data_IF_356553988420
#
_entry.id   IF_356553988420
#
_cell.length_a   1.000
_cell.length_b   1.000
_cell.length_c   1.000
_cell.angle_alpha   90.00
_cell.angle_beta   90.00
_cell.angle_gamma   90.00
#
_symmetry.space_group_name_H-M   'P 1'
#
loop_
_entity.id
_entity.type
_entity.pdbx_description
1 polymer ?
#
# COMPACT_ATOMS: atom_id res chain seq x y z
N UNK A 1 -56.23 -21.54 -22.08
CA UNK A 1 -55.55 -20.64 -21.84
C UNK A 1 -54.39 -21.19 -20.52
N UNK A 2 -53.03 -21.43 -20.89
CA UNK A 2 -52.67 -22.13 -20.16
C UNK A 2 -51.78 -21.40 -18.98
N UNK A 3 -52.36 -21.50 -17.60
CA UNK A 3 -51.81 -21.07 -15.88
C UNK A 3 -50.24 -21.48 -16.09
N UNK A 4 -49.64 -20.67 -15.44
CA UNK A 4 -48.06 -21.07 -15.15
C UNK A 4 -48.43 -21.64 -14.32
N UNK A 5 -47.83 -23.17 -13.86
CA UNK A 5 -47.53 -24.11 -13.53
C UNK A 5 -47.21 -23.93 -11.83
N UNK A 6 -47.77 -24.56 -10.88
CA UNK A 6 -47.06 -24.35 -9.43
C UNK A 6 -45.41 -24.08 -9.48
N UNK A 7 -45.07 -23.26 -8.88
CA UNK A 7 -43.73 -23.11 -8.41
C UNK A 7 -42.66 -22.03 -8.21
N UNK A 8 -41.61 -21.55 -7.93
CA UNK A 8 -41.04 -20.23 -7.27
C UNK A 8 -40.75 -19.18 -8.68
N UNK A 9 -41.05 -18.27 -8.86
CA UNK A 9 -40.73 -17.03 -9.68
C UNK A 9 -40.33 -16.41 -8.99
N UNK A 10 -39.30 -15.84 -9.99
CA UNK A 10 -39.14 -14.06 -9.36
C UNK A 10 -39.95 -13.46 -8.80
N UNK A 11 -39.73 -12.61 -7.75
CA UNK A 11 -40.41 -11.65 -7.45
C UNK A 11 -40.10 -10.04 -7.85
N UNK A 12 -41.21 -9.87 -8.56
CA UNK A 12 -41.05 -8.27 -9.16
C UNK A 12 -40.95 -7.36 -8.33
N UNK A 13 -41.83 -7.36 -7.08
CA UNK A 13 -41.62 -6.30 -5.89
C UNK A 13 -40.58 -6.25 -5.11
N UNK A 14 -39.78 -7.74 -5.00
CA UNK A 14 -38.21 -7.85 -4.30
C UNK A 14 -37.02 -8.12 -5.28
N UNK A 15 -36.34 -7.41 -5.40
CA UNK A 15 -34.86 -8.22 -6.63
C UNK A 15 -34.37 -8.72 -6.03
N UNK A 16 -34.22 -9.84 -6.29
CA UNK A 16 -33.31 -11.13 -5.72
C UNK A 16 -33.84 -12.27 -4.76
N UNK A 17 -34.96 -12.16 -4.82
CA UNK A 17 -36.16 -13.14 -4.15
C UNK A 17 -36.99 -13.82 -4.96
N UNK A 18 -37.34 -15.39 -4.88
CA UNK A 18 -38.31 -15.91 -5.47
C UNK A 18 -39.57 -15.86 -4.29
N UNK A 19 -40.45 -15.92 -5.05
CA UNK A 19 -41.91 -15.98 -4.65
C UNK A 19 -42.61 -16.90 -4.84
N UNK A 20 -43.10 -18.06 -4.24
CA UNK A 20 -44.25 -19.08 -4.85
C UNK A 20 -45.35 -19.22 -5.27
N UNK A 21 -45.49 -19.19 -6.38
CA UNK A 21 -46.93 -19.30 -7.26
C UNK A 21 -47.09 -21.00 -7.05
N UNK A 22 -48.83 -21.05 -6.16
CA UNK A 22 -49.62 -21.97 -5.98
C UNK A 22 -50.55 -22.78 -6.96
N UNK A 23 -50.48 -22.01 -8.45
CA UNK A 23 -51.12 -22.61 -9.40
C UNK A 23 -52.13 -21.12 -9.76
N UNK A 24 -53.08 -20.62 -8.59
CA UNK A 24 -54.00 -19.92 -8.54
C UNK A 24 -53.92 -18.86 -8.25
N UNK A 25 -52.83 -18.37 -7.19
CA UNK A 25 -52.38 -17.24 -6.56
C UNK A 25 -50.88 -16.70 -6.00
N UNK A 26 -50.53 -15.81 -5.84
CA UNK A 26 -48.79 -15.24 -5.25
C UNK A 26 -49.04 -15.46 -3.57
N UNK A 27 -48.34 -16.70 -3.15
CA UNK A 27 -48.38 -17.41 -1.46
C UNK A 27 -47.73 -15.97 -1.11
N UNK A 28 -47.19 -16.02 0.27
CA UNK A 28 -46.59 -15.21 1.25
C UNK A 28 -44.82 -15.75 1.39
N UNK A 29 -44.62 -17.03 0.62
CA UNK A 29 -43.38 -17.95 1.09
C UNK A 29 -42.82 -17.40 -0.22
N UNK A 30 -41.57 -16.51 0.09
CA UNK A 30 -40.07 -16.00 -0.42
C UNK A 30 -39.59 -17.22 0.12
N UNK A 31 -38.15 -17.25 -0.86
CA UNK A 31 -37.09 -17.53 -0.61
C UNK A 31 -35.84 -16.86 -1.34
N UNK A 32 -34.71 -16.27 -0.99
CA UNK A 32 -33.65 -15.87 -1.37
C UNK A 32 -32.94 -16.52 -2.76
N UNK A 33 -33.27 -15.94 -3.75
CA UNK A 33 -32.98 -16.09 -5.23
C UNK A 33 -31.45 -16.78 -5.19
N UNK A 34 -31.06 -18.40 -4.85
CA UNK A 34 -29.86 -18.47 -5.37
C UNK A 34 -29.38 -18.27 -6.73
N UNK A 35 -28.92 -17.06 -6.82
CA UNK A 35 -27.86 -17.01 -8.36
C UNK A 35 -27.27 -17.96 -8.52
N UNK A 36 -27.62 -18.63 -9.61
CA UNK A 36 -26.92 -19.84 -10.48
C UNK A 36 -25.24 -19.82 -10.94
N UNK A 37 -25.55 -18.03 -10.83
CA UNK A 37 -24.03 -17.80 -11.76
C UNK A 37 -22.96 -17.32 -10.56
N UNK A 38 -23.23 -17.62 -9.19
CA UNK A 38 -22.41 -16.86 -8.16
C UNK A 38 -21.23 -18.30 -7.91
N UNK A 39 -20.63 -18.10 -8.73
CA UNK A 39 -18.72 -18.69 -8.18
C UNK A 39 -18.63 -19.05 -7.22
N UNK A 40 -18.26 -20.09 -6.39
CA UNK A 40 -17.94 -20.08 -5.25
C UNK A 40 -16.56 -19.15 -5.24
N UNK A 41 -16.43 -18.45 -4.13
CA UNK A 41 -15.54 -17.17 -4.13
C UNK A 41 -14.07 -18.12 -2.78
N UNK A 42 -14.00 -19.36 -2.94
CA UNK A 42 -13.15 -20.32 -1.96
C UNK A 42 -12.06 -20.94 -2.76
N UNK A 43 -10.72 -20.34 -2.53
CA UNK A 43 -9.97 -21.04 -3.34
C UNK A 43 -9.76 -22.38 -3.06
N UNK A 44 -9.62 -23.59 -3.63
CA UNK A 44 -9.35 -25.25 -3.69
C UNK A 44 -8.45 -25.43 -2.31
N UNK A 45 -8.73 -25.99 -1.42
CA UNK A 45 -8.00 -26.86 -0.41
C UNK A 45 -6.62 -27.04 -0.46
N UNK A 46 -5.94 -26.81 0.02
CA UNK A 46 -4.15 -26.67 -0.06
C UNK A 46 -3.71 -25.50 -1.02
N UNK A 47 -4.86 -24.43 -1.23
CA UNK A 47 -3.69 -23.58 -2.16
C UNK A 47 -2.82 -22.72 -1.69
N UNK A 48 -1.43 -22.53 -2.23
CA UNK A 48 -0.48 -21.63 -1.63
C UNK A 48 -1.03 -20.05 -1.32
N UNK A 49 -1.01 -19.56 -0.42
CA UNK A 49 -0.79 -18.38 -0.38
C UNK A 49 -0.19 -17.35 -0.25
N UNK A 50 0.91 -17.43 -0.01
CA UNK A 50 2.19 -17.01 -0.38
C UNK A 50 3.31 -16.74 -1.31
N UNK A 51 3.70 -15.67 -1.65
CA UNK A 51 4.53 -15.49 -3.00
C UNK A 51 5.99 -14.84 -2.88
N UNK A 52 6.77 -15.34 -3.05
CA UNK A 52 8.10 -14.53 -3.13
C UNK A 52 7.70 -12.93 -3.50
N UNK A 53 7.19 -12.55 -4.54
CA UNK A 53 6.76 -10.61 -4.75
C UNK A 53 6.32 -10.01 -3.98
N UNK A 54 5.13 -10.62 -2.96
CA UNK A 54 4.46 -9.52 -2.18
C UNK A 54 5.85 -9.40 -1.09
N UNK A 55 6.88 -9.93 -0.69
CA UNK A 55 7.84 -9.93 0.16
C UNK A 55 8.63 -8.93 -0.47
N UNK A 56 8.58 -8.65 -1.19
CA UNK A 56 9.49 -7.48 -2.35
C UNK A 56 8.91 -6.45 -2.25
N UNK A 57 7.74 -6.56 -2.48
CA UNK A 57 6.29 -5.34 -2.37
C UNK A 57 6.59 -4.48 -0.80
N UNK A 58 6.81 -5.31 -0.20
CA UNK A 58 6.84 -4.71 2.10
C UNK A 58 8.28 -4.68 2.01
N UNK A 59 8.97 -5.05 1.55
CA UNK A 59 10.43 -5.06 2.14
C UNK A 59 11.01 -3.79 1.30
N UNK A 60 11.30 -3.91 -0.33
CA UNK A 60 11.75 -3.61 -0.85
C UNK A 60 11.80 -1.55 -0.57
N UNK A 61 10.66 -1.16 -0.35
CA UNK A 61 10.68 0.30 0.42
C UNK A 61 11.71 0.34 1.36
N UNK A 62 12.00 -0.75 2.03
CA UNK A 62 13.27 0.01 2.79
C UNK A 62 14.55 0.12 2.74
N UNK A 63 15.26 -0.19 1.44
CA UNK A 63 16.21 -0.12 0.77
C UNK A 63 16.35 1.83 0.32
N UNK A 64 15.87 2.58 0.25
CA UNK A 64 16.02 3.56 -0.04
C UNK A 64 15.73 4.47 1.35
N UNK A 65 14.88 3.99 2.26
CA UNK A 65 15.05 3.90 3.97
C UNK A 65 16.25 4.28 4.35
N UNK A 66 17.08 2.80 4.09
CA UNK A 66 18.36 2.57 4.90
C UNK A 66 19.21 3.80 4.42
N UNK A 67 19.48 4.08 3.07
CA UNK A 67 20.43 5.18 2.09
C UNK A 67 19.78 6.25 2.69
N UNK A 68 18.45 6.70 3.31
CA UNK A 68 18.57 8.38 3.74
C UNK A 68 18.97 8.05 4.78
N UNK A 69 19.48 7.35 5.90
CA UNK A 69 19.84 7.47 7.50
C UNK A 69 20.99 8.09 7.25
N UNK A 70 22.30 7.39 6.23
CA UNK A 70 23.33 7.51 6.05
C UNK A 70 23.23 9.86 5.17
N UNK A 71 22.65 10.14 5.13
CA UNK A 71 22.24 11.64 4.72
C UNK A 71 22.81 12.01 6.22
N UNK A 72 23.66 13.41 5.98
CA UNK A 72 23.45 13.86 7.04
C UNK A 72 23.13 15.44 7.12
N UNK A 73 21.87 14.86 8.13
CA UNK A 73 20.71 16.03 7.53
C UNK A 73 20.98 16.75 8.41
N UNK A 74 21.64 16.69 9.83
CA UNK A 74 22.16 18.00 10.37
C UNK A 74 23.19 19.18 9.26
N UNK A 75 23.62 18.94 8.77
CA UNK A 75 24.62 19.60 8.26
C UNK A 75 23.97 20.22 6.72
N UNK A 76 22.43 20.51 7.19
CA UNK A 76 21.41 21.08 6.21
C UNK A 76 21.34 22.56 6.48
N UNK A 77 21.72 23.24 7.78
CA UNK A 77 22.24 24.32 8.04
C UNK A 77 23.21 24.17 9.08
N UNK A 78 24.45 23.72 8.63
CA UNK A 78 25.47 23.78 8.71
C UNK A 78 26.46 25.43 8.08
N UNK A 79 26.26 26.74 8.53
CA UNK A 79 27.06 27.39 7.75
C UNK A 79 27.87 27.94 9.29
N UNK A 80 29.12 28.59 8.52
CA UNK A 80 29.92 29.26 9.14
C UNK A 80 30.02 31.04 8.85
N UNK A 81 29.41 31.31 10.48
CA UNK A 81 28.65 32.99 10.28
C UNK A 81 30.12 34.08 10.13
N UNK A 82 31.82 33.34 9.90
CA UNK A 82 33.08 33.89 9.75
C UNK A 82 33.22 33.98 8.10
N UNK A 83 32.49 33.11 7.32
CA UNK A 83 32.93 32.53 6.13
C UNK A 83 32.77 34.41 5.66
N UNK A 84 33.61 34.62 4.56
CA UNK A 84 33.45 35.63 3.74
C UNK A 84 32.92 35.91 2.57
N UNK A 85 33.63 34.75 1.75
CA UNK A 85 33.76 34.59 0.76
C UNK A 85 31.97 34.69 0.20
N UNK A 86 31.24 34.64 -1.13
CA UNK A 86 30.08 34.66 -1.23
C UNK A 86 29.95 33.48 -1.80
N UNK A 87 30.90 32.51 -2.08
CA UNK A 87 31.29 31.60 -2.90
C UNK A 87 31.13 29.97 -2.17
N UNK A 88 31.79 29.99 -1.53
CA UNK A 88 32.17 28.91 0.32
C UNK A 88 30.24 29.15 0.75
N UNK A 89 29.82 30.48 0.88
CA UNK A 89 28.93 30.44 1.85
C UNK A 89 27.40 29.50 0.52
N UNK A 90 27.54 30.30 -0.76
CA UNK A 90 26.49 29.67 -1.53
C UNK A 90 26.82 28.33 -1.58
N UNK A 91 28.30 27.77 -1.29
CA UNK A 91 28.33 25.89 -1.71
C UNK A 91 27.97 25.09 -0.52
N UNK A 92 27.93 26.08 0.82
CA UNK A 92 27.73 25.47 2.25
C UNK A 92 26.72 24.82 1.98
N UNK A 93 25.37 26.07 1.58
CA UNK A 93 23.94 26.12 2.00
C UNK A 93 23.09 25.49 0.76
N UNK A 94 24.30 25.18 -0.49
CA UNK A 94 23.78 23.62 -1.26
C UNK A 94 24.32 22.33 -1.30
N UNK A 95 25.51 22.44 -0.21
CA UNK A 95 26.11 21.21 0.02
C UNK A 95 25.05 20.03 0.11
N UNK A 96 24.33 20.03 0.49
CA UNK A 96 23.48 18.61 1.12
C UNK A 96 22.73 18.27 -0.55
N UNK A 97 22.27 19.34 -1.19
CA UNK A 97 21.33 19.62 -2.60
C UNK A 97 22.44 18.86 -3.54
N UNK A 98 23.75 19.29 -3.23
CA UNK A 98 24.88 18.41 -4.18
C UNK A 98 25.17 17.22 -3.58
N UNK A 99 24.78 16.53 -2.63
CA UNK A 99 25.18 15.53 -2.19
C UNK A 99 25.01 14.29 -3.05
N UNK A 100 25.66 13.19 -3.91
CA UNK A 100 25.97 12.24 -4.41
C UNK A 100 24.54 10.95 -3.80
N UNK A 101 24.80 10.98 -2.62
CA UNK A 101 24.29 10.12 -1.56
C UNK A 101 22.61 10.60 -1.89
N UNK A 102 22.27 11.85 -1.84
CA UNK A 102 20.62 12.45 -2.03
C UNK A 102 20.50 12.11 -2.75
N UNK A 103 21.12 12.36 -3.84
CA UNK A 103 20.50 12.20 -5.51
C UNK A 103 20.66 10.69 -5.77
N UNK A 104 21.89 9.50 -5.39
CA UNK A 104 21.43 8.22 -5.04
C UNK A 104 20.20 7.65 -5.02
N UNK A 105 19.47 8.05 -3.25
CA UNK A 105 18.89 7.77 -2.52
C UNK A 105 17.65 8.29 -2.81
N UNK A 106 17.20 8.86 -4.23
CA UNK A 106 16.29 9.19 -4.75
C UNK A 106 15.90 8.58 -6.10
N UNK A 107 17.27 8.39 -7.00
CA UNK A 107 17.36 7.00 -8.12
C UNK A 107 16.57 5.64 -7.37
N UNK A 108 17.24 5.55 -6.19
CA UNK A 108 16.92 4.29 -6.12
C UNK A 108 15.40 4.00 -5.71
N UNK A 109 14.91 5.48 -4.74
CA UNK A 109 13.23 5.49 -4.30
C UNK A 109 12.51 5.32 -5.33
N UNK A 110 13.27 5.79 -6.83
CA UNK A 110 11.71 6.01 -8.08
C UNK A 110 11.67 4.29 -8.78
N UNK A 111 13.02 3.87 -8.28
CA UNK A 111 13.48 2.72 -9.25
C UNK A 111 12.92 2.02 -8.10
N UNK A 112 13.02 1.67 -6.83
CA UNK A 112 11.78 0.74 -6.35
C UNK A 112 10.41 1.35 -6.04
N UNK A 113 9.78 2.41 -6.09
CA UNK A 113 8.75 2.33 -6.98
C UNK A 113 7.85 1.66 -7.96
N UNK A 114 8.65 1.51 -8.96
CA UNK A 114 8.30 1.09 -10.21
C UNK A 114 8.69 -0.43 -10.07
N UNK A 115 9.33 -1.10 -9.34
CA UNK A 115 9.44 -2.26 -8.58
C UNK A 115 8.51 -3.06 -8.26
N UNK A 116 7.98 -2.19 -7.04
CA UNK A 116 6.73 -2.12 -6.07
C UNK A 116 6.08 -2.78 -6.99
N UNK A 117 5.79 -1.84 -8.37
CA UNK A 117 4.25 -1.87 -8.70
C UNK A 117 4.25 -3.19 -10.03
N UNK A 118 5.67 -3.28 -10.53
CA UNK A 118 5.85 -4.51 -11.17
C UNK A 118 5.26 -5.73 -10.43
N UNK A 119 6.75 -6.16 -8.78
CA UNK A 119 5.90 -6.84 -8.01
C UNK A 119 4.57 -7.06 -8.05
N UNK A 120 3.87 -6.19 -7.71
CA UNK A 120 2.44 -6.50 -7.45
C UNK A 120 1.69 -6.78 -8.49
N UNK A 121 2.29 -6.79 -9.29
CA UNK A 121 2.02 -7.62 -11.14
C UNK A 121 1.94 -9.16 -11.13
N UNK A 122 3.35 -9.57 -10.85
CA UNK A 122 3.99 -11.08 -10.79
C UNK A 122 2.78 -11.20 -9.88
N UNK A 123 2.66 -10.54 -8.74
CA UNK A 123 2.17 -11.36 -7.24
C UNK A 123 0.72 -11.60 -7.81
N UNK A 124 0.42 -10.46 -8.41
CA UNK A 124 -1.17 -10.69 -8.69
C UNK A 124 -1.65 -12.05 -9.68
N UNK A 125 -0.53 -12.42 -11.00
CA UNK A 125 -0.74 -13.10 -12.01
C UNK A 125 -0.49 -14.38 -11.35
N UNK A 126 0.46 -14.34 -10.40
CA UNK A 126 0.83 -15.82 -9.42
C UNK A 126 0.06 -15.86 -8.65
N UNK A 127 -1.19 -15.43 -8.01
CA UNK A 127 -2.25 -15.60 -6.99
C UNK A 127 -3.44 -16.31 -8.30
N UNK A 128 -3.22 -15.28 -9.44
CA UNK A 128 -4.44 -16.22 -10.34
C UNK A 128 -3.81 -17.83 -11.46
N UNK A 129 -2.57 -17.46 -11.38
CA UNK A 129 -2.64 -18.88 -11.78
C UNK A 129 -2.92 -20.05 -10.78
N UNK A 130 -2.71 -19.73 -9.39
CA UNK A 130 -2.94 -20.62 -8.28
C UNK A 130 -4.04 -20.86 -8.06
N UNK A 131 -5.44 -20.60 -9.35
CA UNK A 131 -6.81 -20.44 -8.86
C UNK A 131 -7.54 -19.41 -7.62
N UNK A 132 -7.07 -18.59 -7.11
CA UNK A 132 -7.55 -17.84 -6.24
C UNK A 132 -8.54 -16.77 -6.74
N UNK A 133 -10.04 -17.01 -6.12
CA UNK A 133 -10.67 -16.27 -7.42
C UNK A 133 -11.20 -15.08 -7.11
N UNK A 134 -10.98 -14.13 -7.77
CA UNK A 134 -11.07 -12.37 -7.96
C UNK A 134 -10.60 -11.84 -6.94
N UNK A 135 -8.91 -12.23 -7.35
CA UNK A 135 -7.81 -11.23 -6.81
C UNK A 135 -7.60 -10.02 -6.48
N UNK A 136 -7.00 -9.22 -5.67
CA UNK A 136 -7.23 -8.19 -5.74
C UNK A 136 -5.89 -7.09 -6.49
N UNK A 137 -6.61 -6.01 -7.04
CA UNK A 137 -5.79 -5.58 -8.32
C UNK A 137 -4.30 -5.01 -8.28
N UNK A 138 -3.80 -4.83 -9.23
CA UNK A 138 -1.86 -4.87 -9.18
C UNK A 138 -2.35 -2.93 -8.70
N UNK A 139 -3.17 -2.30 -9.66
CA UNK A 139 -2.91 -0.77 -9.69
C UNK A 139 -3.09 -0.29 -8.63
N UNK A 140 -3.06 -0.57 -7.45
CA UNK A 140 -3.71 -0.37 -6.32
C UNK A 140 -1.82 -0.38 -5.67
N UNK A 141 -0.87 -0.54 -6.42
CA UNK A 141 0.21 -0.65 -5.55
C UNK A 141 0.91 0.90 -5.92
N UNK A 142 0.30 1.44 -6.86
CA UNK A 142 0.67 2.79 -6.99
C UNK A 142 0.16 4.09 -5.62
N UNK A 143 -0.51 3.23 -4.82
CA UNK A 143 -1.37 4.02 -3.67
C UNK A 143 -0.68 3.09 -2.67
N UNK A 144 0.34 3.03 -2.59
CA UNK A 144 1.08 2.68 -0.96
C UNK A 144 0.79 3.35 0.29
N UNK A 145 -0.04 2.12 1.50
CA UNK A 145 0.28 0.51 1.37
C UNK A 145 -1.24 0.14 0.94
N UNK A 146 -1.83 0.75 0.19
CA UNK A 146 -3.02 -0.43 -0.20
C UNK A 146 -2.74 -1.37 -0.62
N UNK A 147 -1.97 -1.93 -1.79
CA UNK A 147 -1.76 -3.21 -2.32
C UNK A 147 -1.84 -4.37 -1.11
N UNK A 148 -0.07 -4.47 -0.55
CA UNK A 148 0.26 -5.35 0.63
C UNK A 148 -0.94 -5.50 1.04
N UNK A 149 -2.10 -4.62 1.96
CA UNK A 149 -2.82 -4.53 2.88
C UNK A 149 -3.97 -5.26 2.20
N UNK A 150 -4.59 -4.75 1.09
CA UNK A 150 -6.17 -5.13 0.76
C UNK A 150 -6.01 -6.60 -0.26
N UNK A 151 -4.60 -6.61 -1.08
CA UNK A 151 -4.13 -8.49 -0.92
C UNK A 151 -4.50 -9.33 0.24
N UNK A 152 -3.64 -8.83 1.25
CA UNK A 152 -3.99 -10.33 2.29
C UNK A 152 -5.31 -10.54 2.85
N UNK A 153 -6.17 -8.98 2.66
CA UNK A 153 -7.36 -9.08 3.29
C UNK A 153 -8.16 -10.43 2.25
N UNK A 154 -7.74 -9.80 1.12
CA UNK A 154 -8.47 -10.53 -0.13
C UNK A 154 -8.17 -12.42 0.00
N UNK A 155 -6.74 -12.62 0.01
CA UNK A 155 -6.25 -13.72 0.27
C UNK A 155 -7.34 -14.39 1.15
N UNK A 156 -6.92 -13.98 2.66
CA UNK A 156 -7.33 -14.73 3.83
C UNK A 156 -8.75 -14.78 3.59
N UNK A 157 -9.72 -14.29 3.11
CA UNK A 157 -11.21 -14.72 2.74
C UNK A 157 -11.21 -15.57 2.21
N UNK A 158 -10.24 -15.74 0.99
CA UNK A 158 -10.06 -17.26 0.10
C UNK A 158 -9.91 -18.28 0.54
N UNK A 159 -8.46 -18.12 1.13
CA UNK A 159 -8.19 -19.23 1.58
C UNK A 159 -7.85 -19.42 2.93
N UNK A 160 -8.31 -19.05 4.11
CA UNK A 160 -8.27 -18.94 5.45
C UNK A 160 -6.97 -18.48 5.91
N UNK A 161 -5.81 -18.17 5.69
CA UNK A 161 -4.61 -18.10 5.25
C UNK A 161 -4.24 -16.51 5.41
N UNK A 162 -2.86 -15.93 5.61
CA UNK A 162 -1.82 -14.94 4.12
C UNK A 162 -2.54 -13.27 5.32
N UNK A 163 -2.56 -13.65 6.76
CA UNK A 163 -2.14 -12.47 7.08
C UNK A 163 -1.17 -11.75 7.06
N UNK A 164 0.12 -12.46 6.94
CA UNK A 164 1.51 -12.44 7.37
C UNK A 164 2.14 -10.73 6.81
N UNK A 165 1.88 -11.06 5.38
CA UNK A 165 2.12 -10.36 4.48
C UNK A 165 1.38 -8.44 4.96
N UNK A 166 0.05 -8.64 5.42
CA UNK A 166 -0.43 -7.50 6.01
C UNK A 166 0.56 -7.07 7.01
N UNK A 167 0.75 -7.43 8.42
CA UNK A 167 1.38 -7.49 9.29
C UNK A 167 2.75 -6.66 9.68
N UNK A 168 3.46 -7.67 8.34
CA UNK A 168 4.84 -6.50 7.65
C UNK A 168 4.67 -5.31 7.07
N UNK A 169 3.57 -5.06 6.23
CA UNK A 169 3.68 -4.04 5.58
C UNK A 169 3.02 -2.90 6.56
N UNK A 170 2.62 -2.95 7.74
CA UNK A 170 1.95 -2.77 8.96
C UNK A 170 3.40 -2.09 9.58
N UNK A 171 4.71 -3.12 10.32
CA UNK A 171 5.52 -3.09 10.49
C UNK A 171 6.74 -2.01 9.84
N UNK A 172 6.45 -2.31 8.80
CA UNK A 172 7.33 -1.66 7.33
C UNK A 172 7.03 -0.02 7.54
N UNK A 173 5.93 -0.01 7.50
CA UNK A 173 4.94 1.69 7.52
C UNK A 173 5.65 2.30 9.30
N UNK A 174 5.34 1.41 10.11
CA UNK A 174 5.61 1.99 11.10
C UNK A 174 7.12 2.39 11.77
N UNK A 175 7.97 1.71 11.19
CA UNK A 175 9.69 1.42 10.80
C UNK A 175 10.27 3.06 9.98
N UNK A 176 9.49 3.14 8.41
CA UNK A 176 9.08 4.32 8.49
C UNK A 176 9.29 5.78 8.81
N UNK A 177 7.83 5.42 9.17
CA UNK A 177 7.59 6.46 10.05
C UNK A 177 8.48 7.32 11.16
N UNK A 178 8.80 6.05 11.83
CA UNK A 178 10.09 6.08 13.08
C UNK A 178 11.06 6.89 12.56
N UNK A 179 11.59 6.22 11.32
CA UNK A 179 13.01 7.29 10.58
C UNK A 179 12.83 8.55 10.13
N UNK A 180 11.39 8.69 9.97
CA UNK A 180 10.96 9.93 9.59
C UNK A 180 11.07 10.84 10.44
N UNK A 181 10.44 10.54 11.60
CA UNK A 181 10.62 11.32 13.26
C UNK A 181 11.96 11.59 13.65
N UNK A 182 13.28 10.52 13.56
CA UNK A 182 14.09 11.04 13.98
C UNK A 182 15.12 11.79 12.90
N UNK A 183 14.75 11.62 11.18
CA UNK A 183 14.96 12.98 10.44
C UNK A 183 14.47 14.23 10.48
N UNK A 184 13.26 14.30 11.37
CA UNK A 184 12.42 16.03 11.80
C UNK A 184 13.10 16.27 12.01
N UNK A 185 13.26 15.49 13.45
CA UNK A 185 13.91 16.50 14.82
C UNK A 185 15.18 16.63 14.59
N UNK A 186 16.09 15.83 14.17
CA UNK A 186 17.51 16.24 13.51
C UNK A 186 17.73 17.42 12.72
N UNK A 187 16.98 17.42 11.96
CA UNK A 187 16.50 18.70 10.77
C UNK A 187 15.76 20.11 11.47
N UNK A 188 14.95 19.94 12.61
CA UNK A 188 14.40 20.84 13.42
C UNK A 188 15.59 21.15 14.62
N UNK A 189 16.86 20.42 15.28
CA UNK A 189 17.43 21.04 16.16
C UNK A 189 18.70 21.67 15.37
N UNK A 190 18.58 21.34 14.20
CA UNK A 190 20.10 22.14 13.37
C UNK A 190 19.84 23.58 13.01
N UNK A 191 18.41 23.62 12.76
CA UNK A 191 17.42 24.71 12.80
C UNK A 191 17.16 25.69 13.67
N UNK A 192 17.28 25.06 15.41
CA UNK A 192 17.20 26.03 15.90
C UNK A 192 19.01 26.22 16.68
N UNK A 193 19.96 25.52 15.86
CA UNK A 193 20.83 25.92 16.67
C UNK A 193 21.07 27.05 15.53
N UNK A 194 21.31 27.27 14.51
CA UNK A 194 20.68 28.35 13.06
C UNK A 194 20.40 29.76 13.52
N UNK A 195 18.91 29.46 14.20
CA UNK A 195 18.35 30.71 14.73
C UNK A 195 19.17 30.88 16.09
N UNK A 196 20.06 30.36 16.85
CA UNK A 196 20.54 30.84 17.96
C UNK A 196 21.64 31.71 17.60
N UNK A 197 22.46 30.75 16.58
CA UNK A 197 23.53 31.71 15.91
C UNK A 197 23.26 32.91 15.40
N UNK A 198 22.34 33.33 14.66
CA UNK A 198 21.91 34.42 13.85
C UNK A 198 21.63 35.43 15.29
N UNK A 199 21.21 35.18 16.55
CA UNK A 199 20.95 35.42 17.21
C UNK A 199 21.89 36.32 18.51
N UNK A 200 23.03 35.40 18.08
CA UNK A 200 24.19 36.37 18.90
C UNK A 200 24.94 37.16 17.85
N UNK A 201 25.16 36.98 16.59
CA UNK A 201 25.69 38.08 15.85
C UNK A 201 25.10 39.54 16.20
N UNK A 202 26.11 40.19 16.64
CA UNK A 202 26.25 41.51 16.77
C UNK A 202 25.84 42.34 15.70
N UNK A 203 24.82 43.54 15.62
CA UNK A 203 24.28 44.17 14.15
C UNK A 203 25.40 45.21 13.82
#
# INVERSE_FOLDING_TARGET
MTSAPAGWYPDPLVPSTLRYWDGYAWTSHQQAAVSPFAAPLTAPPGTAWNTPWIWLVVLLPLLPLLLTLFIPWGSMFAFDPYETDPTEIMRSQMGLYTSPLLWLSQLVSYAVYGLCVFFAYLDQKELKARAIPKTFHWAWAFLNPVYPIGRSVVVKRRTGHGSAPMWAAVASIALSLVVATIIAVTIFAGLAELMQEIARVPA
#
